data_IF_432026577977
#
_entry.id   IF_432026577977
#
_cell.length_a   1.000
_cell.length_b   1.000
_cell.length_c   1.000
_cell.angle_alpha   90.00
_cell.angle_beta   90.00
_cell.angle_gamma   90.00
#
_symmetry.space_group_name_H-M   'P 1'
#
loop_
_entity.id
_entity.type
_entity.pdbx_description
1 polymer ?
#
# COMPACT_ATOMS: atom_id res chain seq x y z
N UNK A 1 -26.59 0.42 -4.23
CA UNK A 1 -25.34 1.00 -4.68
C UNK A 1 -24.46 1.36 -4.00
N UNK A 2 -24.27 1.87 -2.87
CA UNK A 2 -22.73 2.23 -2.11
C UNK A 2 -22.64 0.94 -0.94
N UNK A 3 -23.29 -0.22 -0.87
CA UNK A 3 -23.01 -1.68 -0.12
C UNK A 3 -21.86 -2.09 -1.02
N UNK A 4 -22.04 -2.50 -2.56
CA UNK A 4 -21.09 -3.22 -3.37
C UNK A 4 -19.79 -1.89 -3.50
N UNK A 5 -19.76 -0.52 -3.67
CA UNK A 5 -18.80 -0.21 -3.01
C UNK A 5 -17.81 -0.44 -2.29
N UNK A 6 -18.50 -0.32 -1.50
CA UNK A 6 -18.13 -0.92 0.15
C UNK A 6 -17.33 -2.30 0.10
N UNK A 7 -18.13 -3.27 0.22
CA UNK A 7 -17.54 -4.20 -0.12
C UNK A 7 -16.21 -4.71 -1.06
N UNK A 8 -15.81 -3.67 -2.28
CA UNK A 8 -15.07 -4.03 -3.62
C UNK A 8 -14.16 -3.05 -2.95
N UNK A 9 -14.34 -2.49 -2.41
CA UNK A 9 -13.05 -1.57 -1.22
C UNK A 9 -12.77 -2.15 -0.43
N UNK A 10 -13.48 -3.09 0.39
CA UNK A 10 -12.64 -3.76 1.59
C UNK A 10 -11.58 -4.99 1.04
N UNK A 11 -12.31 -5.49 -0.27
CA UNK A 11 -11.67 -6.97 -0.71
C UNK A 11 -10.13 -6.27 -2.00
N UNK A 12 -10.14 -5.27 -2.21
CA UNK A 12 -9.15 -4.36 -2.63
C UNK A 12 -8.20 -4.19 -1.60
N UNK A 13 -8.84 -3.30 -0.67
CA UNK A 13 -7.96 -2.97 0.38
C UNK A 13 -6.99 -3.94 1.46
N UNK A 14 -7.78 -5.36 1.14
CA UNK A 14 -7.29 -6.39 1.93
C UNK A 14 -6.47 -7.63 0.79
N UNK A 15 -6.70 -6.95 -0.89
CA UNK A 15 -5.78 -7.51 -1.84
C UNK A 15 -4.52 -6.68 -1.74
N UNK A 16 -4.99 -5.17 -1.19
CA UNK A 16 -3.79 -4.57 -1.50
C UNK A 16 -2.75 -4.40 -0.26
N UNK A 17 -2.78 -4.76 0.86
CA UNK A 17 -2.40 -5.28 1.99
C UNK A 17 -1.40 -6.77 2.61
N UNK A 18 -1.76 -7.71 1.47
CA UNK A 18 -1.40 -9.36 1.44
C UNK A 18 0.14 -8.78 0.34
N UNK A 19 -0.72 -8.21 -0.92
CA UNK A 19 0.69 -7.84 -1.86
C UNK A 19 1.56 -6.91 -1.78
N UNK A 20 1.20 -6.15 -0.42
CA UNK A 20 2.61 -5.18 0.12
C UNK A 20 3.43 -6.03 0.82
N UNK A 21 2.51 -7.00 1.63
CA UNK A 21 3.45 -8.34 2.71
C UNK A 21 4.46 -8.96 1.27
N UNK A 22 3.51 -9.88 0.42
CA UNK A 22 4.34 -10.38 -0.27
C UNK A 22 5.52 -9.87 -0.98
N UNK A 23 5.55 -8.24 -1.62
CA UNK A 23 6.24 -7.26 -2.00
C UNK A 23 7.81 -7.12 -1.12
N UNK A 24 7.12 -6.98 0.10
CA UNK A 24 8.26 -6.70 1.14
C UNK A 24 8.95 -7.83 1.29
N UNK A 25 8.70 -8.84 1.40
CA UNK A 25 9.17 -10.05 1.89
C UNK A 25 10.38 -10.41 0.41
N UNK A 26 9.65 -10.47 -0.88
CA UNK A 26 10.65 -10.33 -2.11
C UNK A 26 11.84 -9.23 -1.97
N UNK A 27 11.60 -8.28 -1.99
CA UNK A 27 12.04 -6.80 -1.85
C UNK A 27 13.04 -7.32 -0.59
N UNK A 28 13.33 -7.78 0.62
CA UNK A 28 13.89 -7.33 1.67
C UNK A 28 14.67 -8.89 1.65
N UNK A 29 14.57 -9.96 0.96
CA UNK A 29 14.88 -10.89 0.60
C UNK A 29 16.23 -10.84 -0.45
N UNK A 30 15.85 -9.82 -1.64
CA UNK A 30 16.56 -9.49 -2.38
C UNK A 30 17.28 -8.14 -2.14
N UNK A 31 17.35 -6.99 -1.39
CA UNK A 31 17.98 -6.58 -0.40
C UNK A 31 19.45 -6.94 0.11
N UNK A 32 18.67 -8.35 0.81
CA UNK A 32 19.72 -9.05 1.54
C UNK A 32 20.80 -9.80 1.00
N UNK A 33 20.57 -10.46 -0.85
CA UNK A 33 21.06 -11.27 -1.50
C UNK A 33 22.34 -10.91 -2.17
N UNK A 34 23.60 -11.51 -2.07
CA UNK A 34 24.75 -11.40 -2.87
C UNK A 34 24.32 -11.07 -4.49
N UNK A 35 24.48 -10.09 -5.15
CA UNK A 35 24.52 -10.38 -6.61
C UNK A 35 23.05 -9.89 -7.12
N UNK A 36 21.59 -9.98 -6.27
CA UNK A 36 21.01 -8.63 -6.70
C UNK A 36 19.68 -9.43 -7.63
N UNK A 37 18.95 -10.01 -6.80
CA UNK A 37 17.61 -10.83 -7.86
C UNK A 37 16.45 -9.65 -8.15
N UNK A 38 16.29 -8.92 -9.34
CA UNK A 38 15.72 -7.97 -9.39
C UNK A 38 14.25 -8.08 -10.53
N UNK A 39 14.52 -9.09 -11.37
CA UNK A 39 13.24 -10.10 -12.02
C UNK A 39 12.39 -10.09 -11.87
N UNK A 40 12.22 -11.56 -10.34
CA UNK A 40 10.86 -11.89 -10.14
C UNK A 40 10.52 -10.88 -9.02
N UNK A 41 11.68 -9.99 -8.52
CA UNK A 41 10.59 -9.03 -7.26
C UNK A 41 9.91 -7.60 -8.37
N UNK A 42 10.16 -7.35 -9.36
CA UNK A 42 9.46 -6.80 -10.41
C UNK A 42 7.49 -6.83 -10.27
N UNK A 43 7.63 -8.04 -10.37
CA UNK A 43 6.59 -8.77 -10.54
C UNK A 43 5.81 -8.28 -9.50
N UNK A 44 6.04 -8.66 -7.89
CA UNK A 44 5.00 -8.50 -6.71
C UNK A 44 5.59 -6.59 -6.63
N UNK A 45 6.22 -5.74 -7.06
CA UNK A 45 6.65 -4.44 -6.88
C UNK A 45 5.06 -4.09 -7.99
N UNK A 46 4.96 -4.87 -8.99
CA UNK A 46 3.42 -4.09 -10.30
C UNK A 46 2.67 -4.69 -9.68
N UNK A 47 2.14 -5.78 -8.82
CA UNK A 47 1.01 -6.04 -8.54
C UNK A 47 0.39 -5.62 -6.74
N UNK A 48 1.70 -5.28 -6.28
CA UNK A 48 1.49 -4.29 -4.79
C UNK A 48 0.85 -2.73 -5.39
N UNK A 49 1.16 -2.35 -6.52
CA UNK A 49 0.48 -0.65 -7.12
C UNK A 49 -0.58 -1.10 -7.97
N UNK A 50 -0.77 -1.89 -8.16
CA UNK A 50 -1.93 -2.56 -9.19
C UNK A 50 -3.16 -2.61 -8.04
N UNK A 51 -2.80 -3.27 -7.14
CA UNK A 51 -4.08 -3.82 -5.93
C UNK A 51 -3.69 -2.50 -4.97
N UNK A 52 -2.79 -1.71 -4.73
CA UNK A 52 -3.05 -0.57 -4.42
C UNK A 52 -3.69 0.81 -4.26
N UNK A 53 -3.64 0.94 -6.38
CA UNK A 53 -4.01 1.86 -6.90
C UNK A 53 -5.76 1.53 -6.94
N UNK A 54 -6.23 0.24 -7.04
CA UNK A 54 -7.52 -0.50 -7.04
C UNK A 54 -8.22 0.12 -5.90
N UNK A 55 -7.54 -0.06 -4.31
CA UNK A 55 -7.66 0.42 -2.81
C UNK A 55 -7.85 1.72 -3.02
N UNK A 56 -7.28 2.17 -3.63
CA UNK A 56 -7.15 4.13 -3.58
C UNK A 56 -8.47 4.55 -4.32
N UNK A 57 -8.32 4.09 -5.39
CA UNK A 57 -9.43 4.61 -6.14
C UNK A 57 -11.11 3.79 -5.97
N UNK A 58 -11.16 3.21 -5.30
CA UNK A 58 -12.30 2.43 -4.78
C UNK A 58 -12.76 2.94 -3.06
N UNK A 59 -11.53 3.78 -2.74
CA UNK A 59 -11.53 4.51 -1.53
C UNK A 59 -12.15 5.67 -1.52
N UNK A 60 -11.82 6.39 -2.46
CA UNK A 60 -12.00 7.60 -3.22
C UNK A 60 -13.90 7.74 -3.45
N UNK A 61 -14.08 6.70 -4.36
CA UNK A 61 -15.27 6.32 -4.34
C UNK A 61 -16.18 6.23 -3.42
N UNK A 62 -16.06 5.55 -2.30
CA UNK A 62 -17.01 5.03 -1.09
C UNK A 62 -16.87 6.15 -0.04
N UNK A 63 -15.73 7.39 -0.42
CA UNK A 63 -15.74 8.60 0.47
C UNK A 63 -16.27 9.55 -0.70
N UNK A 64 -16.74 9.37 -1.43
CA UNK A 64 -17.42 10.45 -2.25
C UNK A 64 -19.18 10.25 -2.34
N UNK A 65 -19.37 9.37 -2.48
CA UNK A 65 -20.66 8.58 -2.66
C UNK A 65 -21.09 7.99 -1.29
N UNK A 66 -20.30 7.86 -0.53
CA UNK A 66 -20.77 7.47 1.11
C UNK A 66 -21.13 8.49 1.78
N UNK A 67 -21.64 8.44 2.96
CA UNK A 67 -21.79 9.66 4.14
C UNK A 67 -20.61 10.09 4.34
N UNK A 68 -19.27 9.83 3.78
CA UNK A 68 -18.24 9.88 4.59
C UNK A 68 -17.40 11.45 4.23
N UNK A 69 -17.77 12.25 2.94
CA UNK A 69 -17.46 13.19 2.27
C UNK A 69 -16.63 14.26 3.09
N UNK A 70 -17.39 14.50 4.57
CA UNK A 70 -17.28 15.26 5.41
C UNK A 70 -16.61 14.92 6.46
N UNK A 71 -16.13 13.84 6.67
CA UNK A 71 -15.36 13.56 8.06
C UNK A 71 -14.10 13.21 7.61
N UNK A 72 -12.99 13.17 8.77
CA UNK A 72 -11.50 13.47 8.47
C UNK A 72 -10.80 12.22 8.44
N UNK A 73 -11.61 10.90 9.01
CA UNK A 73 -10.65 9.41 8.57
C UNK A 73 -10.98 9.54 7.25
N UNK A 74 -11.18 9.78 6.29
CA UNK A 74 -10.77 8.98 4.86
C UNK A 74 -9.46 9.70 4.03
N UNK A 75 -10.02 11.43 4.77
CA UNK A 75 -8.11 12.04 3.94
C UNK A 75 -7.39 11.56 4.80
N UNK A 76 -7.38 11.29 6.17
CA UNK A 76 -5.93 10.45 6.95
C UNK A 76 -5.66 9.24 6.36
N UNK A 77 -6.94 8.56 6.36
CA UNK A 77 -6.39 7.18 5.49
C UNK A 77 -5.46 7.36 3.97
N UNK A 78 -6.65 8.27 3.08
CA UNK A 78 -5.70 8.21 2.13
C UNK A 78 -4.25 9.33 2.09
N UNK A 79 -3.89 10.24 3.16
CA UNK A 79 -2.31 10.72 3.22
C UNK A 79 -2.03 9.55 3.85
N UNK A 80 -2.18 8.70 4.59
CA UNK A 80 -1.37 7.36 4.73
C UNK A 80 -0.78 6.84 3.54
N UNK A 81 -2.38 6.33 2.95
CA UNK A 81 -2.30 5.67 1.51
C UNK A 81 -1.11 6.25 0.41
N UNK A 82 -1.43 7.47 0.45
CA UNK A 82 -0.12 7.90 -0.85
C UNK A 82 1.44 8.02 -0.27
N UNK A 83 1.13 7.92 1.45
CA UNK A 83 3.06 7.64 1.90
C UNK A 83 3.66 6.32 1.43
N UNK A 84 2.28 5.50 1.60
CA UNK A 84 2.93 3.72 1.40
C UNK A 84 3.09 3.68 -0.12
N UNK A 85 2.44 4.18 -1.05
CA UNK A 85 3.08 4.39 -2.11
C UNK A 85 4.23 4.81 -2.98
N UNK A 86 4.32 6.18 -2.11
CA UNK A 86 5.92 7.01 -1.84
C UNK A 86 7.01 6.34 -1.67
N UNK A 87 6.35 5.69 -0.65
CA UNK A 87 7.71 4.63 0.42
C UNK A 87 8.00 3.04 -0.21
N UNK A 88 6.78 2.76 -0.99
CA UNK A 88 7.14 1.53 -2.38
C UNK A 88 7.99 1.73 -3.68
N UNK A 89 7.71 3.01 -3.98
CA UNK A 89 8.42 3.64 -5.21
C UNK A 89 10.26 4.10 -5.05
N UNK A 90 10.01 4.65 -3.73
CA UNK A 90 11.71 4.76 -3.14
C UNK A 90 12.62 3.52 -2.52
N UNK A 91 11.72 2.36 -2.35
CA UNK A 91 12.10 1.11 -2.21
C UNK A 91 12.53 0.51 -3.11
N UNK A 92 11.80 0.50 -4.26
CA UNK A 92 12.10 0.02 -5.29
C UNK A 92 13.42 0.62 -6.38
N UNK A 93 13.34 1.90 -6.41
CA UNK A 93 14.50 2.42 -6.51
C UNK A 93 15.60 2.80 -6.33
N UNK A 94 15.84 2.53 -5.37
CA UNK A 94 16.96 2.04 -4.28
C UNK A 94 17.40 0.86 -4.10
N UNK A 95 16.38 -0.60 -4.10
CA UNK A 95 16.58 -1.77 -4.74
C UNK A 95 17.50 -1.61 -5.98
N UNK A 96 16.82 -0.82 -6.98
CA UNK A 96 17.36 -1.49 -8.49
C UNK A 96 19.16 -0.39 -8.56
N UNK A 97 19.05 0.47 -7.56
CA UNK A 97 20.44 1.08 -6.90
C UNK A 97 21.72 0.50 -6.58
N UNK A 98 21.31 -0.53 -6.04
CA UNK A 98 21.94 -1.97 -4.92
C UNK A 98 22.25 -1.22 -3.76
N UNK A 99 21.97 -0.04 -2.99
CA UNK A 99 21.61 0.20 -1.83
C UNK A 99 20.93 -0.71 -1.08
N UNK A 100 21.84 -1.14 -0.23
CA UNK A 100 21.29 -2.19 0.96
C UNK A 100 20.39 -1.37 2.06
N UNK A 101 20.89 -1.01 2.35
CA UNK A 101 19.80 -0.41 3.59
C UNK A 101 18.66 0.83 3.92
N UNK A 102 18.73 1.44 2.63
CA UNK A 102 17.64 2.84 2.39
C UNK A 102 16.10 1.91 1.76
N UNK A 103 16.39 0.36 1.16
CA UNK A 103 15.51 -0.46 0.64
C UNK A 103 14.86 -0.83 1.93
N UNK A 104 15.08 -1.18 3.10
CA UNK A 104 14.97 -1.52 4.18
C UNK A 104 13.91 -1.26 5.00
N UNK A 105 14.60 0.40 5.21
CA UNK A 105 13.42 1.36 5.87
C UNK A 105 12.73 1.88 5.29
N UNK A 106 12.45 2.24 3.54
CA UNK A 106 11.24 2.25 2.91
C UNK A 106 10.08 1.15 3.28
N UNK A 107 10.59 -0.21 2.75
CA UNK A 107 9.89 -0.82 2.98
C UNK A 107 9.07 -1.21 4.44
N UNK A 108 9.98 -0.24 5.62
CA UNK A 108 8.80 -0.59 6.75
C UNK A 108 7.95 0.16 7.11
N UNK A 109 8.27 1.77 6.69
CA UNK A 109 7.84 3.12 6.31
C UNK A 109 6.46 2.33 5.31
N UNK A 110 5.93 1.99 4.37
CA UNK A 110 5.63 1.68 3.42
C UNK A 110 4.28 0.26 3.87
N UNK A 111 4.35 0.16 4.92
CA UNK A 111 3.86 -1.06 5.62
C UNK A 111 3.57 -0.33 6.93
N UNK A 112 3.89 0.48 7.63
CA UNK A 112 3.09 1.21 8.73
C UNK A 112 2.51 2.09 8.35
N UNK A 113 2.70 2.88 6.69
CA UNK A 113 1.75 3.60 6.38
C UNK A 113 0.10 3.04 5.79
N UNK A 114 0.44 1.65 5.12
CA UNK A 114 -0.28 0.95 4.59
C UNK A 114 -1.38 0.33 5.71
N UNK A 115 -1.00 0.34 7.32
CA UNK A 115 -1.56 -0.51 8.46
C UNK A 115 -2.06 0.52 9.19
N UNK A 116 -1.53 1.93 9.11
CA UNK A 116 -1.95 3.08 9.63
C UNK A 116 -3.20 3.41 9.05
N UNK A 117 -3.24 3.44 7.53
CA UNK A 117 -4.48 3.64 6.90
C UNK A 117 -5.76 2.48 7.25
N UNK A 118 -5.23 1.60 7.21
CA UNK A 118 -6.46 0.39 7.65
C UNK A 118 -6.92 0.64 9.30
N UNK A 119 -6.29 0.90 10.21
CA UNK A 119 -6.42 1.40 11.53
C UNK A 119 -7.50 1.98 11.64
N UNK A 120 -7.04 3.66 10.96
CA UNK A 120 -7.94 4.47 10.62
C UNK A 120 -9.10 4.26 10.10
N UNK A 121 -8.90 3.31 9.15
CA UNK A 121 -10.28 3.23 8.67
C UNK A 121 -11.36 1.99 9.47
N UNK A 122 -10.48 1.22 10.29
CA UNK A 122 -11.28 0.35 11.50
C UNK A 122 -11.66 0.64 12.73
N UNK A 123 -10.98 1.40 13.30
CA UNK A 123 -11.14 2.51 14.42
C UNK A 123 -11.88 3.81 14.45
N UNK A 124 -12.29 4.36 13.04
CA UNK A 124 -13.70 5.45 13.06
C UNK A 124 -14.38 5.45 14.32
N UNK A 125 -14.68 6.63 14.68
CA UNK A 125 -16.23 6.40 15.31
C UNK A 125 -17.14 6.05 14.73
N UNK A 126 -18.08 5.51 14.91
CA UNK A 126 -19.54 5.23 14.29
C UNK A 126 -20.40 6.38 14.50
#
# INVERSE_FOLDING_TARGET
MYLAFKHIHLATAVLSLLLAFVWTLAAWRAASAPGGQPGKVRVFYILDQAAAGLAGLSGLLVTLVGPWKLMLFPYIGLVAFIGHGLAAGAAWRTLMSGRKAVPKTALILQNLALLLAAYVMAAKPI
#
